data_IF_013201321257
#
_entry.id   IF_013201321257
#
_cell.length_a   1.000
_cell.length_b   1.000
_cell.length_c   1.000
_cell.angle_alpha   90.00
_cell.angle_beta   90.00
_cell.angle_gamma   90.00
#
_symmetry.space_group_name_H-M   'P 1'
#
loop_
_entity.id
_entity.type
_entity.pdbx_description
1 polymer ?
#
# COMPACT_ATOMS: atom_id res chain seq x y z
N UNK A 1 -40.05 49.47 -42.02
CA UNK A 1 -38.78 50.13 -41.36
C UNK A 1 -39.09 49.83 -39.98
N UNK A 2 -37.87 50.10 -39.84
CA UNK A 2 -37.62 49.66 -37.73
C UNK A 2 -37.84 50.53 -37.01
N UNK A 3 -38.17 50.37 -35.50
CA UNK A 3 -37.78 50.63 -34.50
C UNK A 3 -37.73 49.53 -33.43
N UNK A 4 -36.92 49.16 -33.02
CA UNK A 4 -36.58 48.06 -31.93
C UNK A 4 -36.97 49.15 -30.23
N UNK A 5 -37.67 48.57 -29.35
CA UNK A 5 -37.46 48.57 -27.70
C UNK A 5 -37.19 48.01 -27.32
N UNK A 6 -35.70 47.83 -26.57
CA UNK A 6 -34.91 47.26 -25.13
C UNK A 6 -35.25 45.89 -24.81
N UNK A 7 -34.31 45.27 -24.32
CA UNK A 7 -33.95 44.38 -23.62
C UNK A 7 -32.79 44.60 -22.52
N UNK A 8 -32.86 44.52 -21.53
CA UNK A 8 -31.71 44.74 -20.60
C UNK A 8 -31.68 43.56 -20.07
N UNK A 9 -30.60 43.36 -20.60
CA UNK A 9 -29.84 42.13 -20.16
C UNK A 9 -28.53 42.19 -18.30
N UNK A 10 -29.37 41.87 -17.78
CA UNK A 10 -28.45 41.77 -16.10
C UNK A 10 -27.28 41.22 -16.05
N UNK A 11 -25.92 41.72 -16.56
CA UNK A 11 -24.59 41.05 -15.94
C UNK A 11 -24.79 40.62 -14.74
N UNK A 12 -24.65 39.25 -14.73
CA UNK A 12 -24.36 38.62 -13.11
C UNK A 12 -23.02 39.46 -12.85
N UNK A 13 -22.85 39.86 -11.27
CA UNK A 13 -21.42 40.23 -10.66
C UNK A 13 -21.13 38.89 -10.19
N UNK A 14 -19.74 38.51 -10.49
CA UNK A 14 -18.57 37.77 -10.08
C UNK A 14 -18.71 37.74 -8.56
N UNK A 15 -19.28 36.70 -8.15
CA UNK A 15 -19.29 36.32 -6.39
C UNK A 15 -17.79 36.45 -6.08
N UNK A 16 -17.13 37.35 -5.58
CA UNK A 16 -15.58 37.16 -4.80
C UNK A 16 -15.94 36.13 -3.53
N UNK A 17 -15.56 35.48 -3.90
CA UNK A 17 -15.46 33.83 -3.11
C UNK A 17 -14.49 34.80 -1.98
N UNK A 18 -15.31 34.71 -0.57
CA UNK A 18 -14.50 35.47 0.76
C UNK A 18 -13.42 34.49 0.84
N UNK A 19 -12.22 35.17 0.69
CA UNK A 19 -10.36 34.45 1.52
C UNK A 19 -11.26 33.45 3.08
N UNK A 20 -11.44 32.46 2.78
CA UNK A 20 -11.75 31.54 4.16
C UNK A 20 -9.91 31.26 4.10
N UNK A 21 -10.02 31.71 5.39
CA UNK A 21 -8.35 31.33 5.79
C UNK A 21 -8.25 29.50 6.33
N UNK A 22 -7.73 28.49 5.82
CA UNK A 22 -7.49 27.42 6.44
C UNK A 22 -6.80 27.25 7.52
N UNK A 23 -6.76 26.19 8.21
CA UNK A 23 -6.96 25.91 9.38
C UNK A 23 -5.12 25.05 9.69
N UNK A 24 -4.32 25.58 10.56
CA UNK A 24 -3.18 24.64 11.30
C UNK A 24 -3.03 24.16 12.22
N UNK A 25 -2.85 23.04 12.34
CA UNK A 25 -1.99 22.62 12.79
C UNK A 25 -0.81 21.32 13.45
N UNK A 26 0.09 22.57 13.61
CA UNK A 26 1.80 22.39 13.75
C UNK A 26 2.02 21.36 15.22
N UNK A 27 1.58 21.23 16.43
CA UNK A 27 1.49 21.36 17.93
C UNK A 27 1.13 19.70 17.50
N UNK A 28 0.40 18.74 16.97
CA UNK A 28 0.39 17.79 16.98
C UNK A 28 0.39 16.49 15.89
N UNK A 29 2.11 17.07 15.09
CA UNK A 29 2.57 15.98 14.23
C UNK A 29 2.93 14.73 15.05
N UNK A 30 2.06 13.87 14.41
CA UNK A 30 2.49 12.77 14.52
C UNK A 30 3.92 11.74 13.88
N UNK A 31 4.75 10.85 14.71
CA UNK A 31 5.78 10.57 14.56
C UNK A 31 5.61 9.30 13.37
N UNK A 32 4.65 8.31 13.32
CA UNK A 32 5.14 7.58 12.30
C UNK A 32 3.37 7.24 11.54
N UNK A 33 2.68 8.28 10.79
CA UNK A 33 1.47 7.94 10.24
C UNK A 33 1.23 9.40 9.33
N UNK A 34 0.42 9.25 8.84
CA UNK A 34 -0.15 10.81 8.43
C UNK A 34 -0.83 12.01 9.32
N UNK A 35 -0.40 13.11 9.01
CA UNK A 35 -1.09 14.16 9.62
C UNK A 35 -1.29 15.54 8.73
N UNK A 36 -2.49 15.90 9.00
CA UNK A 36 -2.55 17.06 8.01
C UNK A 36 -2.07 18.24 9.14
N UNK A 37 -1.44 18.92 8.45
CA UNK A 37 -0.57 20.12 8.91
C UNK A 37 -1.06 21.53 9.01
N UNK A 38 -1.79 21.26 7.75
CA UNK A 38 -2.59 22.98 6.90
C UNK A 38 -3.80 22.05 6.13
N UNK A 39 -5.06 22.35 6.63
CA UNK A 39 -6.54 22.38 5.65
C UNK A 39 -6.66 23.41 5.03
N UNK A 40 -7.42 23.60 3.79
CA UNK A 40 -8.23 24.37 3.55
C UNK A 40 -9.65 24.00 3.17
N UNK A 41 -10.69 24.61 3.27
CA UNK A 41 -11.37 23.94 3.54
C UNK A 41 -12.09 23.74 1.95
N UNK A 42 -11.94 24.59 1.20
CA UNK A 42 -12.58 24.23 -0.57
C UNK A 42 -10.97 23.44 -1.12
N UNK A 43 -10.03 22.72 -0.34
CA UNK A 43 -9.05 21.75 -0.97
C UNK A 43 -9.74 21.28 -1.66
N UNK A 44 -9.17 20.91 -2.96
CA UNK A 44 -9.16 19.59 -3.78
C UNK A 44 -7.58 18.93 -4.14
N UNK A 45 -6.48 19.24 -3.40
CA UNK A 45 -5.59 18.84 -3.68
C UNK A 45 -5.03 18.45 -2.69
N UNK A 46 -3.88 17.28 -1.80
CA UNK A 46 -3.65 16.69 -1.32
C UNK A 46 -2.02 16.82 -1.68
N UNK A 47 -1.08 17.63 -0.80
CA UNK A 47 0.36 17.54 -1.02
C UNK A 47 0.92 16.87 0.64
N UNK A 48 1.91 15.85 0.21
CA UNK A 48 2.30 14.86 0.87
C UNK A 48 3.99 15.14 0.95
N UNK A 49 4.16 15.52 2.17
CA UNK A 49 6.07 15.90 2.63
C UNK A 49 6.40 14.42 3.19
N UNK A 50 7.30 13.51 2.60
CA UNK A 50 8.16 12.39 3.00
C UNK A 50 9.48 12.81 3.52
N UNK A 51 10.06 12.46 4.77
CA UNK A 51 11.38 12.88 5.36
C UNK A 51 11.90 11.63 4.71
N UNK A 52 13.41 11.62 4.55
CA UNK A 52 14.30 11.21 4.91
C UNK A 52 15.21 10.44 5.95
N UNK A 53 16.33 9.39 5.94
CA UNK A 53 16.82 9.15 6.75
C UNK A 53 17.30 9.80 8.08
N UNK A 54 17.09 9.40 9.21
CA UNK A 54 17.20 9.51 10.40
C UNK A 54 16.57 11.12 10.28
N UNK A 55 15.80 11.36 9.97
CA UNK A 55 14.30 12.42 9.76
C UNK A 55 13.21 12.04 10.95
N UNK A 56 12.62 13.48 10.87
CA UNK A 56 11.15 13.34 11.73
C UNK A 56 10.45 14.49 10.59
N UNK A 57 8.87 14.07 10.59
CA UNK A 57 7.87 14.73 9.96
C UNK A 57 7.79 16.73 10.54
N UNK A 58 8.95 16.52 11.36
CA UNK A 58 8.28 18.35 12.39
C UNK A 58 9.66 18.43 12.22
N UNK A 59 10.90 17.76 12.22
CA UNK A 59 12.57 18.33 11.73
C UNK A 59 12.98 18.60 10.91
N UNK A 60 12.15 17.44 9.51
CA UNK A 60 12.76 18.12 8.51
C UNK A 60 12.33 18.91 7.72
N UNK A 61 11.45 19.53 7.71
CA UNK A 61 11.27 20.57 7.21
C UNK A 61 11.09 21.79 8.07
N UNK A 62 12.24 22.09 9.42
CA UNK A 62 12.08 22.86 10.00
C UNK A 62 13.36 24.06 9.85
N UNK A 63 13.79 25.15 9.72
CA UNK A 63 14.60 26.05 9.18
C UNK A 63 15.42 26.06 10.67
N UNK A 64 16.84 26.31 10.64
CA UNK A 64 17.77 26.65 12.07
C UNK A 64 16.76 27.80 12.67
N UNK A 65 15.91 28.54 12.62
CA UNK A 65 15.27 29.75 12.76
C UNK A 65 13.50 29.23 13.58
N UNK A 66 13.69 28.34 13.22
CA UNK A 66 11.64 27.92 13.90
C UNK A 66 10.99 27.92 12.25
N UNK A 67 11.77 28.31 11.38
CA UNK A 67 10.69 28.20 10.11
C UNK A 67 10.39 26.86 10.00
N UNK A 68 9.09 26.35 9.97
CA UNK A 68 7.93 25.44 9.28
C UNK A 68 7.50 25.62 8.32
N UNK A 69 8.31 25.47 6.85
CA UNK A 69 7.99 25.55 6.13
C UNK A 69 6.21 25.36 5.37
N UNK A 70 6.20 24.24 5.71
CA UNK A 70 4.80 23.68 4.94
C UNK A 70 3.89 23.70 5.87
N UNK A 71 3.68 24.69 6.83
CA UNK A 71 2.52 25.75 7.51
C UNK A 71 3.27 27.13 7.59
N UNK A 72 3.83 27.48 7.74
CA UNK A 72 4.55 29.00 7.90
C UNK A 72 4.84 29.62 6.26
N UNK A 73 5.24 28.91 5.01
CA UNK A 73 5.63 29.55 3.95
C UNK A 73 4.73 29.27 2.89
N UNK A 74 4.22 27.44 2.61
CA UNK A 74 3.73 27.23 1.75
C UNK A 74 2.23 27.45 1.54
N UNK A 75 1.25 27.61 2.80
CA UNK A 75 -0.40 28.01 2.17
C UNK A 75 -0.10 29.82 1.73
N UNK A 76 0.75 30.38 2.34
CA UNK A 76 0.86 31.88 1.23
C UNK A 76 1.42 31.79 0.26
N UNK A 77 2.93 31.04 0.02
CA UNK A 77 2.77 30.85 -1.82
C UNK A 77 1.73 30.09 -2.42
N UNK A 78 0.59 29.36 -1.97
CA UNK A 78 -0.85 28.84 -2.82
C UNK A 78 -1.72 29.97 -2.28
N UNK A 79 -1.41 31.08 -2.23
CA UNK A 79 -2.31 32.05 -1.89
C UNK A 79 -3.82 31.61 -3.29
N UNK A 80 -4.99 31.82 -3.09
CA UNK A 80 -6.02 31.23 -3.89
C UNK A 80 -5.74 30.09 -4.62
N UNK A 81 -5.08 29.19 -4.00
CA UNK A 81 -5.49 28.10 -4.90
C UNK A 81 -5.84 26.74 -3.43
N UNK A 82 -6.57 26.11 -3.60
CA UNK A 82 -6.81 25.34 -2.52
C UNK A 82 -6.24 24.19 -2.40
N UNK A 83 -5.53 23.64 -1.09
CA UNK A 83 -4.88 22.36 -1.15
C UNK A 83 -4.48 22.60 0.48
N UNK A 84 -4.45 21.01 0.60
CA UNK A 84 -4.09 20.27 1.96
C UNK A 84 -2.57 20.46 2.46
N UNK A 85 -1.99 20.33 3.02
CA UNK A 85 -0.49 19.99 3.09
C UNK A 85 -0.59 19.06 4.49
N UNK A 86 0.15 17.85 3.92
CA UNK A 86 0.33 16.54 4.56
C UNK A 86 1.34 16.63 5.08
N UNK A 87 1.97 15.87 6.05
CA UNK A 87 3.42 15.25 6.38
C UNK A 87 2.99 13.91 6.92
N UNK A 88 4.21 13.20 6.84
CA UNK A 88 4.29 11.64 6.83
C UNK A 88 5.46 11.46 7.56
N UNK A 89 5.26 10.65 8.71
CA UNK A 89 6.12 10.05 9.52
C UNK A 89 6.22 8.52 9.38
N UNK A 90 7.51 7.72 9.52
CA UNK A 90 7.99 7.07 9.33
C UNK A 90 8.69 6.52 10.48
N UNK A 91 9.24 5.41 10.90
CA UNK A 91 10.54 4.88 11.35
C UNK A 91 11.71 5.31 10.88
N UNK A 92 12.21 5.93 10.73
CA UNK A 92 13.61 6.10 9.77
C UNK A 92 14.98 6.44 10.66
N UNK A 93 14.63 5.60 12.01
CA UNK A 93 15.93 5.54 13.12
C UNK A 93 16.50 4.57 12.74
N UNK A 94 18.16 5.46 12.98
CA UNK A 94 19.40 4.01 12.65
C UNK A 94 19.96 3.62 13.93
N UNK A 95 19.85 4.11 15.04
CA UNK A 95 20.46 3.91 16.12
C UNK A 95 19.68 3.67 17.60
N UNK A 96 18.45 2.71 16.63
CA UNK A 96 17.56 2.67 18.13
C UNK A 96 18.37 1.33 18.94
N UNK A 97 18.53 1.22 20.46
CA UNK A 97 19.59 0.44 21.06
C UNK A 97 17.80 -0.53 21.51
N UNK A 98 17.26 -0.81 21.15
CA UNK A 98 15.88 -1.16 21.55
C UNK A 98 15.58 -2.49 20.99
N UNK A 99 16.18 -2.97 19.98
CA UNK A 99 15.56 -3.67 19.00
C UNK A 99 16.84 -4.30 18.25
N UNK A 100 17.41 -5.62 18.89
CA UNK A 100 17.97 -6.77 18.40
C UNK A 100 17.22 -7.55 17.79
N UNK A 101 16.59 -7.11 16.91
CA UNK A 101 15.57 -7.57 15.49
C UNK A 101 16.71 -7.39 14.72
N UNK A 102 16.71 -8.29 13.95
CA UNK A 102 17.44 -8.82 12.88
C UNK A 102 17.55 -7.63 11.65
N UNK A 103 17.69 -7.26 10.51
CA UNK A 103 17.87 -6.13 9.77
C UNK A 103 16.91 -7.03 8.69
N UNK A 104 15.65 -6.39 8.54
CA UNK A 104 14.65 -7.17 8.13
C UNK A 104 15.21 -6.67 6.35
N UNK A 105 15.38 -7.72 5.63
CA UNK A 105 15.37 -7.59 4.13
C UNK A 105 14.64 -6.69 3.38
N UNK A 106 13.18 -6.47 4.06
CA UNK A 106 12.16 -6.20 3.58
C UNK A 106 11.59 -4.93 3.85
N UNK A 107 12.49 -4.32 4.45
CA UNK A 107 12.55 -2.90 5.55
C UNK A 107 11.71 -1.50 4.61
N UNK A 108 12.23 -1.33 3.37
CA UNK A 108 11.64 -0.20 2.63
C UNK A 108 10.16 -0.58 2.09
N UNK A 109 10.05 -2.15 1.81
CA UNK A 109 8.60 -2.93 1.59
C UNK A 109 7.33 -2.58 2.23
N UNK A 110 8.20 -2.70 3.73
CA UNK A 110 6.96 -3.18 4.56
C UNK A 110 6.36 -1.51 5.11
N UNK A 111 7.65 -0.47 4.73
CA UNK A 111 7.61 0.82 4.84
C UNK A 111 6.13 1.74 3.82
N UNK A 112 6.55 0.77 3.01
CA UNK A 112 5.93 1.87 1.38
C UNK A 112 4.22 0.79 1.81
N UNK A 113 4.32 -0.34 2.20
CA UNK A 113 2.98 -1.17 2.28
C UNK A 113 2.03 -0.07 3.59
N UNK A 114 3.31 0.55 4.58
CA UNK A 114 2.35 1.07 5.90
C UNK A 114 1.90 2.53 5.31
N UNK A 115 2.66 3.18 4.47
CA UNK A 115 2.47 4.46 3.55
C UNK A 115 1.43 5.03 2.93
N UNK A 116 0.93 3.59 2.10
CA UNK A 116 -0.39 3.51 1.07
C UNK A 116 -1.47 2.84 2.15
N UNK A 117 -1.54 2.36 3.30
CA UNK A 117 -2.34 2.11 3.53
C UNK A 117 -2.91 3.14 4.84
N UNK A 118 -1.59 3.88 5.62
CA UNK A 118 -1.67 4.87 6.30
C UNK A 118 -2.62 6.13 5.61
N UNK A 119 -1.95 6.88 4.08
CA UNK A 119 -2.45 7.79 3.58
C UNK A 119 -3.84 7.24 2.72
N UNK A 120 -4.19 6.12 2.24
CA UNK A 120 -5.28 5.73 1.72
C UNK A 120 -6.49 5.69 2.77
N UNK A 121 -6.66 5.57 4.09
CA UNK A 121 -7.46 5.39 5.09
C UNK A 121 -7.41 6.56 5.12
N UNK A 122 -6.51 7.63 6.02
CA UNK A 122 -6.69 9.12 5.96
C UNK A 122 -7.61 9.84 5.18
N UNK A 123 -7.21 9.76 4.01
CA UNK A 123 -7.94 10.03 2.72
C UNK A 123 -9.25 9.71 2.83
N UNK A 124 -9.38 8.47 2.68
CA UNK A 124 -10.97 7.75 2.94
C UNK A 124 -12.20 8.48 4.06
N UNK A 125 -11.39 8.03 5.06
CA UNK A 125 -11.34 9.04 6.16
C UNK A 125 -12.50 10.95 6.08
N UNK A 126 -11.86 11.24 5.00
CA UNK A 126 -12.26 12.50 4.92
C UNK A 126 -12.87 12.62 3.31
N UNK A 127 -13.48 11.91 2.83
CA UNK A 127 -14.05 12.02 1.62
C UNK A 127 -12.82 12.28 0.53
N UNK A 128 -11.83 12.16 0.79
CA UNK A 128 -10.90 13.03 -0.54
C UNK A 128 -9.85 12.15 -1.30
N UNK A 129 -10.57 10.35 -1.06
CA UNK A 129 -9.64 9.15 -1.96
C UNK A 129 -9.42 9.63 -3.30
N UNK A 130 -9.98 10.45 -4.16
CA UNK A 130 -9.78 10.63 -5.55
C UNK A 130 -8.95 12.26 -5.80
N UNK A 131 -8.60 12.70 -4.93
CA UNK A 131 -8.38 14.05 -5.05
C UNK A 131 -6.70 13.86 -5.82
N UNK A 132 -6.55 15.00 -6.28
CA UNK A 132 -4.53 14.91 -6.95
C UNK A 132 -3.80 14.94 -5.51
N UNK A 133 -2.82 14.03 -5.99
CA UNK A 133 -1.83 13.80 -4.62
C UNK A 133 -0.58 14.48 -5.60
N UNK A 134 0.46 15.27 -4.72
CA UNK A 134 1.53 16.53 -5.03
C UNK A 134 2.64 15.40 -3.99
N UNK A 135 3.87 14.64 -3.89
CA UNK A 135 4.76 14.66 -3.48
C UNK A 135 5.69 15.25 -3.26
N UNK A 136 6.21 16.34 -1.91
CA UNK A 136 7.79 16.17 -2.02
C UNK A 136 8.66 15.53 -0.92
N UNK A 137 9.47 14.55 -1.34
CA UNK A 137 10.20 13.40 -0.71
C UNK A 137 11.40 13.91 -0.84
N UNK A 138 12.03 13.51 0.68
CA UNK A 138 13.79 13.95 0.63
C UNK A 138 14.48 12.36 0.65
N UNK A 139 15.94 12.77 0.03
CA UNK A 139 16.53 11.52 0.91
C UNK A 139 15.91 9.91 0.53
N UNK A 140 16.40 9.35 1.38
CA UNK A 140 15.19 7.52 1.31
C UNK A 140 13.72 7.76 1.15
N UNK A 141 13.26 9.10 1.34
CA UNK A 141 11.72 9.24 1.47
C UNK A 141 11.39 9.27 -0.01
N UNK A 142 12.46 9.60 -1.01
CA UNK A 142 11.86 9.45 -2.37
C UNK A 142 11.85 8.42 -2.83
N UNK A 143 13.13 7.49 -2.34
CA UNK A 143 12.89 5.70 -3.11
C UNK A 143 11.37 4.82 -2.25
N UNK A 144 11.13 5.40 -0.55
CA UNK A 144 10.04 4.70 -0.36
C UNK A 144 8.83 5.08 -0.95
N UNK A 145 8.63 6.46 -1.19
CA UNK A 145 7.67 6.83 -2.38
C UNK A 145 7.49 6.43 -3.61
N UNK A 146 8.53 6.24 -4.36
CA UNK A 146 8.66 5.23 -5.53
C UNK A 146 8.07 3.74 -5.12
N UNK A 147 8.67 3.34 -4.29
CA UNK A 147 8.44 2.12 -3.77
C UNK A 147 6.70 2.27 -3.47
N UNK A 148 6.32 2.74 -2.91
CA UNK A 148 4.93 3.03 -2.57
C UNK A 148 3.83 3.10 -3.62
N UNK A 149 4.14 3.55 -4.21
CA UNK A 149 3.43 4.09 -5.63
C UNK A 149 3.44 3.18 -6.45
N UNK A 150 4.46 1.92 -7.16
CA UNK A 150 4.50 0.70 -7.52
C UNK A 150 3.96 -0.30 -6.66
N UNK A 151 3.47 -0.28 -5.48
CA UNK A 151 3.06 -1.07 -4.55
C UNK A 151 1.35 -0.68 -4.88
N UNK A 152 1.17 0.42 -4.57
CA UNK A 152 -0.34 0.59 -4.91
C UNK A 152 -0.98 0.71 -6.58
N UNK A 153 0.27 0.69 -7.17
CA UNK A 153 -0.02 0.50 -9.21
C UNK A 153 -0.43 -0.79 -9.24
N UNK A 154 0.34 -2.13 -8.47
CA UNK A 154 0.20 -3.49 -8.70
C UNK A 154 -1.02 -3.64 -8.05
N UNK A 155 -1.97 -3.04 -6.94
CA UNK A 155 -3.09 -3.43 -6.42
C UNK A 155 -4.24 -3.70 -7.88
N UNK A 156 -5.22 -4.35 -7.97
CA UNK A 156 -5.85 -4.87 -9.15
C UNK A 156 -7.10 -5.22 -8.59
N UNK A 157 -7.58 -5.51 -7.64
CA UNK A 157 -8.21 -6.36 -6.63
C UNK A 157 -9.33 -5.49 -6.35
N UNK A 158 -10.67 -5.49 -6.90
CA UNK A 158 -11.99 -4.14 -6.18
C UNK A 158 -11.79 -3.93 -4.58
N UNK A 159 -11.41 -4.32 -3.72
CA UNK A 159 -11.05 -4.20 -2.30
C UNK A 159 -9.93 -3.30 -2.01
N UNK A 160 -9.34 -3.20 -2.76
CA UNK A 160 -8.18 -2.53 -2.82
C UNK A 160 -8.17 -0.96 -3.54
N UNK A 161 -8.85 -0.77 -4.07
CA UNK A 161 -9.26 0.23 -4.97
C UNK A 161 -8.82 1.56 -3.89
N UNK A 162 -9.29 1.68 -2.41
CA UNK A 162 -8.44 2.87 -1.79
C UNK A 162 -7.00 2.81 -1.82
N UNK A 163 -6.04 1.98 -1.43
CA UNK A 163 -4.72 2.39 -1.96
C UNK A 163 -4.35 2.27 -3.14
N UNK A 164 -4.96 1.63 -4.41
CA UNK A 164 -4.97 2.09 -5.49
C UNK A 164 -5.01 3.43 -5.89
N UNK A 165 -6.02 4.27 -5.28
CA UNK A 165 -6.11 5.61 -5.39
C UNK A 165 -4.93 6.15 -5.40
N UNK A 166 -3.70 5.72 -4.39
CA UNK A 166 -2.84 6.60 -4.05
C UNK A 166 -1.74 6.93 -5.37
N UNK A 167 -1.53 5.43 -6.20
CA UNK A 167 -0.81 5.77 -7.54
C UNK A 167 -2.16 6.23 -8.89
N UNK A 168 -3.24 6.06 -9.00
CA UNK A 168 -4.39 6.68 -9.49
C UNK A 168 -4.48 8.14 -9.40
N UNK A 169 -4.08 8.63 -8.16
CA UNK A 169 -4.15 10.15 -8.00
C UNK A 169 -3.07 11.03 -7.77
N UNK A 170 -1.89 10.41 -7.61
CA UNK A 170 -0.73 11.28 -8.03
C UNK A 170 -0.15 11.66 -9.57
N UNK A 171 -0.54 12.96 -9.16
CA UNK A 171 0.13 13.92 -10.36
C UNK A 171 1.63 14.29 -10.44
N UNK A 172 2.03 14.90 -9.24
CA UNK A 172 3.65 15.29 -9.15
C UNK A 172 4.20 14.81 -8.35
N UNK A 173 5.48 14.99 -8.36
CA UNK A 173 6.36 13.94 -7.53
C UNK A 173 8.26 15.17 -7.81
N UNK A 174 8.02 15.66 -6.00
CA UNK A 174 9.23 16.68 -6.16
C UNK A 174 10.36 15.85 -4.78
N UNK A 175 11.40 15.63 -5.73
CA UNK A 175 12.63 14.37 -5.18
C UNK A 175 13.50 15.30 -4.73
N UNK A 176 13.80 15.70 -3.53
CA UNK A 176 14.48 16.41 -2.66
C UNK A 176 16.44 15.49 -2.59
N UNK A 177 17.47 15.71 -3.40
CA UNK A 177 18.14 14.81 -3.00
C UNK A 177 18.21 13.08 -2.87
N UNK A 178 16.82 12.91 -3.35
CA UNK A 178 16.91 11.33 -4.08
C UNK A 178 17.70 10.53 -4.46
N UNK A 179 18.50 9.65 -4.11
CA UNK A 179 19.68 8.75 -4.77
C UNK A 179 18.56 7.76 -5.93
N UNK A 180 18.57 7.91 -7.36
CA UNK A 180 17.46 7.42 -8.16
C UNK A 180 18.43 6.67 -9.20
N UNK A 181 19.59 6.49 -9.17
CA UNK A 181 20.50 5.27 -9.85
C UNK A 181 20.70 3.80 -9.30
N UNK A 182 20.40 3.29 -7.90
CA UNK A 182 21.30 3.23 -6.58
C UNK A 182 22.11 3.53 -6.32
N UNK A 183 22.54 3.15 -4.77
CA UNK A 183 23.45 4.02 -4.42
C UNK A 183 24.35 2.68 -3.55
N UNK A 184 25.13 2.84 -3.98
CA UNK A 184 26.13 2.30 -2.82
C UNK A 184 25.98 2.78 -1.01
N UNK A 185 26.33 1.64 -0.30
CA UNK A 185 26.68 1.63 0.93
C UNK A 185 27.48 3.09 1.17
N UNK A 186 28.68 3.32 0.26
CA UNK A 186 29.18 4.51 0.67
C UNK A 186 28.18 6.04 1.10
N UNK A 187 27.24 5.87 -0.42
CA UNK A 187 26.55 6.95 -0.74
C UNK A 187 25.19 7.28 1.06
N UNK A 188 24.64 6.10 1.06
CA UNK A 188 23.75 6.01 2.81
C UNK A 188 24.52 6.20 3.90
N UNK A 189 25.99 5.74 3.78
CA UNK A 189 27.04 6.36 5.11
C UNK A 189 26.96 7.80 4.90
N UNK A 190 27.24 8.33 3.96
CA UNK A 190 27.52 9.60 3.66
C UNK A 190 26.34 10.39 4.44
N UNK A 191 25.03 10.39 3.72
CA UNK A 191 23.40 10.66 3.89
C UNK A 191 22.88 10.53 5.24
N UNK A 192 23.38 9.40 6.01
CA UNK A 192 23.35 9.09 7.46
C UNK A 192 24.04 10.11 7.84
N UNK A 193 25.34 10.08 7.76
CA UNK A 193 26.36 11.43 8.18
C UNK A 193 26.36 13.09 8.17
N UNK A 194 25.61 13.18 6.90
CA UNK A 194 25.24 14.63 6.85
C UNK A 194 23.56 14.49 7.78
N UNK A 195 23.09 13.45 7.82
CA UNK A 195 21.45 14.01 8.79
C UNK A 195 21.25 13.65 10.24
N UNK A 196 23.05 13.22 10.84
CA UNK A 196 23.00 13.09 11.92
C UNK A 196 23.74 14.58 12.52
N UNK A 197 22.88 15.30 13.54
CA UNK A 197 23.50 15.90 14.46
C UNK A 197 25.23 16.11 14.82
N UNK A 198 25.91 17.18 14.50
CA UNK A 198 27.39 17.32 14.93
C UNK A 198 27.56 16.21 16.22
N UNK A 199 26.67 16.20 16.73
CA UNK A 199 26.86 15.92 18.41
C UNK A 199 27.20 14.36 18.62
N UNK A 200 26.84 13.38 18.29
CA UNK A 200 26.45 11.78 18.07
C UNK A 200 28.51 11.64 18.26
N UNK A 201 28.78 10.94 19.83
CA UNK A 201 29.85 10.35 19.73
C UNK A 201 30.25 9.86 19.27
N UNK A 202 31.45 9.42 19.12
CA UNK A 202 32.23 8.25 18.50
C UNK A 202 31.97 6.75 18.37
N UNK A 203 31.44 6.41 19.72
CA UNK A 203 31.22 5.33 19.95
C UNK A 203 29.78 4.50 19.40
N UNK A 204 29.50 5.60 19.20
CA UNK A 204 27.74 5.30 18.07
C UNK A 204 27.97 4.85 17.16
N UNK A 205 28.83 5.27 16.48
CA UNK A 205 29.70 5.06 15.12
C UNK A 205 30.50 3.78 14.76
N UNK A 206 30.87 3.52 15.70
CA UNK A 206 31.91 1.72 15.84
C UNK A 206 31.06 0.85 15.57
N UNK A 207 29.43 0.80 15.84
CA UNK A 207 29.15 -0.02 15.11
C UNK A 207 28.05 0.41 13.90
N UNK A 208 27.67 -0.11 13.05
CA UNK A 208 26.81 -0.04 11.53
C UNK A 208 25.77 0.15 12.21
N UNK A 209 25.08 1.30 12.24
CA UNK A 209 23.62 1.40 11.75
C UNK A 209 22.71 0.09 11.26
N UNK A 210 21.54 -0.17 12.34
CA UNK A 210 21.15 -1.46 11.97
C UNK A 210 20.11 -0.97 10.43
N UNK A 211 19.63 0.08 10.46
CA UNK A 211 19.00 0.61 8.92
C UNK A 211 19.94 1.27 7.82
N UNK A 212 21.39 1.30 8.55
CA UNK A 212 22.69 1.39 7.29
C UNK A 212 22.85 0.23 6.56
N UNK A 213 22.97 -0.94 7.99
CA UNK A 213 23.20 -2.36 7.15
C UNK A 213 21.95 -3.12 6.45
N UNK A 214 20.78 -2.99 6.19
CA UNK A 214 19.85 -3.09 5.92
C UNK A 214 19.69 -2.00 4.12
N UNK A 215 20.16 -1.08 4.52
CA UNK A 215 20.14 -0.14 3.36
C UNK A 215 21.66 -0.90 1.98
N UNK A 216 22.20 -1.38 3.01
CA UNK A 216 23.64 -1.73 2.51
C UNK A 216 23.50 -3.14 2.00
N UNK A 217 22.84 -4.07 2.75
CA UNK A 217 22.20 -5.41 1.94
C UNK A 217 21.11 -5.19 1.10
N UNK A 218 20.32 -4.36 1.22
CA UNK A 218 19.02 -3.79 0.54
C UNK A 218 19.14 -3.55 -0.64
N UNK A 219 20.53 -3.02 -1.09
CA UNK A 219 20.92 -2.32 -2.21
C UNK A 219 20.49 -2.20 -3.80
N UNK A 220 20.11 -3.95 -3.99
CA UNK A 220 20.26 -4.08 -5.02
C UNK A 220 18.51 -4.01 -5.11
N UNK A 221 17.49 -4.22 -4.28
CA UNK A 221 16.40 -3.86 -3.86
C UNK A 221 15.93 -2.54 -3.95
N UNK A 222 17.07 -1.54 -3.56
CA UNK A 222 17.05 0.12 -4.18
C UNK A 222 17.23 0.48 -5.35
N UNK A 223 17.95 -0.39 -5.82
CA UNK A 223 18.48 -0.26 -7.17
C UNK A 223 17.07 -0.57 -8.60
N UNK A 224 16.81 -2.23 -7.83
CA UNK A 224 15.40 -2.37 -8.65
C UNK A 224 14.31 -1.67 -8.91
N UNK A 225 13.84 -0.95 -7.17
CA UNK A 225 12.78 -0.47 -7.31
C UNK A 225 12.73 1.28 -8.16
N UNK A 226 14.31 1.56 -8.16
CA UNK A 226 14.78 2.80 -9.01
C UNK A 226 14.76 2.07 -10.94
N UNK A 227 14.63 0.95 -10.84
CA UNK A 227 14.55 0.80 -12.31
C UNK A 227 12.81 0.39 -12.65
N UNK A 228 12.65 -0.33 -11.95
CA UNK A 228 10.92 -0.35 -12.02
C UNK A 228 9.98 0.74 -11.82
N UNK A 229 10.56 2.29 -10.91
CA UNK A 229 9.78 3.06 -11.36
C UNK A 229 10.05 3.53 -12.43
N UNK A 230 10.86 3.26 -13.60
CA UNK A 230 11.14 3.63 -14.83
C UNK A 230 10.21 3.24 -15.90
N UNK A 231 9.22 2.35 -15.41
CA UNK A 231 8.07 1.44 -16.20
C UNK A 231 6.49 2.82 -16.07
N UNK A 232 6.83 3.22 -14.99
CA UNK A 232 5.77 4.24 -14.60
C UNK A 232 6.03 5.85 -14.60
N UNK A 233 7.26 6.11 -14.41
CA UNK A 233 7.60 7.90 -14.11
C UNK A 233 7.08 8.90 -15.10
N UNK A 234 6.91 8.44 -16.55
CA UNK A 234 5.59 9.40 -17.38
C UNK A 234 4.75 9.73 -17.17
N UNK A 235 4.19 8.65 -16.46
CA UNK A 235 3.10 9.22 -16.17
C UNK A 235 3.18 10.58 -14.73
N UNK A 236 3.62 11.13 -14.78
CA UNK A 236 4.04 11.90 -13.36
C UNK A 236 4.78 13.33 -13.72
N UNK A 237 4.58 14.52 -13.18
CA UNK A 237 5.11 15.71 -13.38
C UNK A 237 6.54 15.51 -12.62
N UNK A 238 7.61 15.48 -12.79
CA UNK A 238 8.90 14.88 -11.52
C UNK A 238 9.56 16.28 -12.16
N UNK A 239 10.00 17.05 -10.76
CA UNK A 239 11.11 17.57 -10.70
C UNK A 239 12.57 17.13 -9.51
N UNK A 240 13.21 16.45 -10.11
CA UNK A 240 14.53 15.86 -9.37
C UNK A 240 15.57 17.19 -8.88
N UNK A 241 15.82 17.56 -7.52
CA UNK A 241 16.51 18.56 -7.02
C UNK A 241 17.68 17.96 -5.91
N UNK A 242 19.01 18.33 -6.67
CA UNK A 242 20.32 17.98 -6.33
C UNK A 242 20.94 18.94 -4.92
N UNK A 243 21.69 18.54 -4.24
CA UNK A 243 22.36 19.93 -3.34
C UNK A 243 23.77 20.18 -4.54
N UNK A 244 24.37 21.42 -3.86
CA UNK A 244 25.03 22.04 -4.86
C UNK A 244 26.53 22.44 -3.75
N UNK A 245 26.20 22.67 -2.31
CA UNK A 245 27.11 22.35 -1.17
C UNK A 245 27.70 20.81 -0.52
N UNK A 246 28.87 20.62 -0.87
CA UNK A 246 29.77 19.78 -0.01
C UNK A 246 29.32 19.34 1.16
N UNK A 247 28.87 18.69 2.20
CA UNK A 247 28.97 18.43 3.46
C UNK A 247 30.23 18.22 3.87
N UNK A 248 30.48 18.70 5.27
CA UNK A 248 31.81 18.48 5.23
C UNK A 248 31.87 16.87 5.96
N UNK A 249 32.13 15.82 5.92
CA UNK A 249 32.50 14.54 6.19
C UNK A 249 33.26 13.91 6.95
N UNK A 250 33.47 14.83 8.15
CA UNK A 250 34.68 14.07 9.28
C UNK A 250 36.03 14.56 8.47
N UNK A 251 35.97 16.17 7.92
CA UNK A 251 37.90 16.79 6.91
C UNK A 251 37.86 16.35 5.76
N UNK A 252 36.56 15.93 5.15
CA UNK A 252 36.38 15.68 3.36
C UNK A 252 35.04 15.97 3.21
N UNK A 253 34.99 16.96 2.30
CA UNK A 253 33.98 17.71 1.49
C UNK A 253 33.38 16.69 0.23
N UNK A 254 32.37 16.15 0.52
CA UNK A 254 31.75 15.57 -0.49
C UNK A 254 30.36 15.79 -0.86
N UNK A 255 29.76 15.68 -2.01
CA UNK A 255 28.10 15.95 -2.13
C UNK A 255 28.02 14.54 -1.45
N UNK A 256 26.86 14.45 -1.04
CA UNK A 256 26.13 13.18 -0.47
C UNK A 256 25.75 12.41 -1.03
N UNK A 257 24.62 12.80 -2.16
CA UNK A 257 24.31 12.27 -3.49
C UNK A 257 25.17 12.85 -5.04
N UNK A 258 25.97 12.17 -5.45
CA UNK A 258 26.11 12.67 -6.49
C UNK A 258 24.82 12.76 -7.62
N UNK A 259 25.34 14.24 -8.34
CA UNK A 259 24.37 14.69 -9.49
C UNK A 259 24.05 13.55 -10.12
N UNK A 260 24.75 12.99 -10.36
CA UNK A 260 24.10 11.76 -11.86
C UNK A 260 23.10 10.92 -11.09
N UNK A 261 22.90 10.40 -10.38
CA UNK A 261 22.20 9.84 -9.17
C UNK A 261 21.31 10.80 -8.38
N UNK A 262 21.63 11.49 -8.31
CA UNK A 262 20.15 12.47 -8.18
C UNK A 262 19.21 13.07 -9.32
N UNK A 263 20.13 13.10 -10.30
CA UNK A 263 19.73 13.52 -11.32
C UNK A 263 19.83 12.75 -12.74
N UNK A 264 19.85 11.45 -13.03
CA UNK A 264 19.48 10.65 -14.37
C UNK A 264 18.87 11.59 -15.11
N UNK A 265 19.32 11.49 -16.26
CA UNK A 265 18.74 12.51 -17.73
C UNK A 265 17.83 11.73 -17.93
N UNK A 266 16.71 11.86 -17.56
CA UNK A 266 15.31 11.24 -18.38
C UNK A 266 14.48 12.17 -18.77
N UNK A 267 13.74 11.86 -19.98
CA UNK A 267 12.90 12.78 -20.81
C UNK A 267 11.76 13.35 -20.11
N UNK A 268 10.93 15.02 -20.16
CA UNK A 268 10.06 15.09 -19.27
C UNK A 268 10.16 15.56 -17.93
N UNK A 269 11.47 15.32 -17.51
CA UNK A 269 11.81 15.93 -15.76
C UNK A 269 12.21 16.85 -15.81
N UNK A 270 12.26 17.55 -14.86
CA UNK A 270 12.86 18.84 -14.48
C UNK A 270 13.88 18.80 -13.01
N UNK A 271 15.13 19.53 -13.89
CA UNK A 271 16.10 19.74 -13.06
C UNK A 271 16.52 20.96 -12.06
N UNK A 272 17.11 20.91 -11.43
CA UNK A 272 17.28 22.02 -10.57
C UNK A 272 18.16 21.60 -9.18
N UNK A 273 19.80 22.47 -9.11
CA UNK A 273 20.33 22.81 -7.50
C UNK A 273 19.74 23.58 -6.84
N UNK A 274 19.87 23.37 -5.58
CA UNK A 274 19.61 24.09 -4.27
C UNK A 274 21.04 24.55 -4.02
N UNK A 275 21.71 25.72 -3.49
CA UNK A 275 22.62 25.78 -2.68
C UNK A 275 22.55 26.42 -1.47
N UNK A 276 22.60 24.44 -0.91
CA UNK A 276 22.34 24.20 0.76
C UNK A 276 22.96 22.55 0.00
N UNK A 277 23.26 22.38 1.44
CA UNK A 277 23.73 20.70 1.69
C UNK A 277 22.80 20.16 1.80
N UNK A 278 23.06 18.42 1.80
CA UNK A 278 21.93 17.76 1.68
C UNK A 278 20.83 18.05 2.54
N UNK A 279 21.50 18.10 4.27
CA UNK A 279 20.58 18.36 5.50
C UNK A 279 19.43 19.63 5.38
N UNK A 280 20.31 20.67 4.32
CA UNK A 280 19.97 22.22 4.38
C UNK A 280 18.83 21.88 3.29
N UNK A 281 18.64 21.73 2.53
CA UNK A 281 18.11 21.77 0.90
C UNK A 281 16.85 21.12 1.10
N UNK A 282 15.95 20.55 1.97
CA UNK A 282 14.61 20.70 2.21
C UNK A 282 13.81 21.73 3.76
N UNK A 283 15.50 22.38 3.85
CA UNK A 283 14.99 23.84 5.40
C UNK A 283 14.72 24.95 4.85
N UNK A 284 13.74 25.63 4.35
CA UNK A 284 13.36 26.91 3.90
C UNK A 284 13.40 27.90 4.98
N UNK A 285 14.22 28.70 5.21
CA UNK A 285 13.94 29.94 5.86
C UNK A 285 13.24 31.22 5.85
N UNK A 286 12.67 31.13 4.58
CA UNK A 286 12.44 32.50 3.74
C UNK A 286 11.22 32.28 2.76
N UNK A 287 10.10 32.57 2.13
CA UNK A 287 9.64 32.61 0.87
C UNK A 287 10.63 33.09 -0.28
N UNK A 288 11.76 34.17 0.00
CA UNK A 288 12.80 34.30 -0.75
C UNK A 288 13.95 33.62 -1.36
N UNK A 289 13.72 32.23 0.01
CA UNK A 289 15.07 31.60 -0.81
C UNK A 289 14.36 30.61 -1.72
N UNK A 290 15.21 30.86 -2.84
CA UNK A 290 15.18 30.47 -4.12
C UNK A 290 15.00 29.36 -4.60
N UNK A 291 15.58 28.34 -3.36
CA UNK A 291 14.87 26.58 -3.52
C UNK A 291 13.47 26.76 -3.24
N UNK A 292 12.93 27.14 -2.47
CA UNK A 292 11.97 27.67 -2.01
C UNK A 292 10.88 27.96 -2.87
N UNK A 293 11.24 29.00 -3.27
CA UNK A 293 10.83 29.97 -4.33
C UNK A 293 10.40 28.75 -5.92
N UNK A 294 11.36 28.37 -6.32
CA UNK A 294 11.32 27.49 -7.42
C UNK A 294 10.44 26.53 -7.42
N UNK A 295 10.58 25.55 -6.06
CA UNK A 295 9.07 24.39 -5.52
C UNK A 295 8.37 24.91 -5.42
N UNK A 296 7.92 25.81 -4.91
CA UNK A 296 6.57 26.68 -4.24
C UNK A 296 5.65 27.08 -5.95
N UNK A 297 6.40 27.39 -6.64
CA UNK A 297 6.01 28.18 -7.40
C UNK A 297 5.62 26.61 -8.70
N UNK A 298 6.14 25.80 -8.61
CA UNK A 298 5.83 24.63 -9.34
C UNK A 298 4.72 23.55 -8.96
N UNK A 299 4.63 23.67 -7.32
CA UNK A 299 3.68 23.17 -7.00
C UNK A 299 2.25 23.73 -7.13
N UNK A 300 2.70 24.76 -6.79
CA UNK A 300 1.32 25.61 -7.47
C UNK A 300 0.72 25.56 -8.44
N UNK A 301 1.34 25.32 -9.64
CA UNK A 301 1.14 25.64 -10.68
C UNK A 301 0.42 24.38 -11.10
N UNK A 302 1.03 23.33 -10.26
CA UNK A 302 0.50 21.61 -10.25
C UNK A 302 -0.57 21.46 -9.73
N UNK A 303 -0.99 22.32 -8.69
CA UNK A 303 -2.50 22.28 -7.29
C UNK A 303 -3.20 22.98 -8.91
N UNK A 304 -3.10 23.57 -9.69
CA UNK A 304 -4.07 24.23 -10.73
C UNK A 304 -4.08 23.01 -11.70
N UNK A 305 -3.38 22.57 -12.20
CA UNK A 305 -3.54 21.64 -13.22
C UNK A 305 -3.90 19.97 -13.14
N UNK A 306 -3.79 19.80 -11.69
CA UNK A 306 -3.90 18.45 -11.53
C UNK A 306 -5.60 17.81 -11.24
N UNK A 307 -6.45 18.67 -11.10
CA UNK A 307 -7.97 18.35 -10.89
C UNK A 307 -8.37 17.89 -12.07
N UNK A 308 -8.03 18.78 -13.35
CA UNK A 308 -8.25 18.43 -14.43
C UNK A 308 -7.79 16.85 -15.16
N UNK A 309 -6.23 16.63 -15.24
CA UNK A 309 -5.95 15.28 -15.69
C UNK A 309 -6.46 14.24 -14.44
N UNK A 310 -6.09 14.03 -13.35
CA UNK A 310 -6.78 13.16 -12.34
C UNK A 310 -8.37 12.68 -12.66
N UNK A 311 -9.02 13.67 -13.08
CA UNK A 311 -10.07 13.46 -13.00
C UNK A 311 -10.42 12.73 -14.22
N UNK A 312 -9.95 12.66 -15.45
CA UNK A 312 -9.49 12.22 -16.51
C UNK A 312 -9.14 10.41 -16.47
N UNK A 313 -8.41 10.31 -15.60
CA UNK A 313 -7.24 9.34 -14.72
C UNK A 313 -8.15 8.14 -14.30
N UNK A 314 -9.62 8.81 -13.54
CA UNK A 314 -10.49 8.23 -12.94
C UNK A 314 -11.18 7.69 -14.03
N UNK A 315 -11.70 8.56 -14.82
CA UNK A 315 -12.42 8.33 -15.96
C UNK A 315 -12.03 6.78 -16.45
N UNK A 316 -10.67 6.40 -16.92
CA UNK A 316 -10.48 5.64 -17.82
C UNK A 316 -10.58 4.75 -16.36
N UNK A 317 -9.54 4.65 -15.28
CA UNK A 317 -10.01 3.60 -14.51
C UNK A 317 -11.01 3.10 -14.02
N UNK A 318 -12.29 3.68 -13.93
CA UNK A 318 -13.12 3.43 -13.90
C UNK A 318 -14.14 2.32 -14.93
N UNK A 319 -13.59 3.23 -16.40
CA UNK A 319 -13.60 2.26 -17.63
C UNK A 319 -13.53 0.85 -17.49
N UNK A 320 -11.79 0.74 -17.16
CA UNK A 320 -11.03 -0.59 -17.21
C UNK A 320 -11.84 -1.43 -15.89
N UNK A 321 -12.12 -0.87 -15.40
CA UNK A 321 -12.73 -1.82 -13.66
C UNK A 321 -13.92 -2.50 -14.13
N UNK A 322 -14.77 -1.54 -14.84
CA UNK A 322 -16.19 -2.09 -15.32
C UNK A 322 -16.19 -3.02 -16.59
N UNK A 323 -14.92 -2.69 -17.01
CA UNK A 323 -14.38 -4.32 -18.56
C UNK A 323 -14.04 -4.99 -17.56
N UNK A 324 -13.48 -5.17 -16.94
CA UNK A 324 -12.91 -6.64 -15.92
C UNK A 324 -13.79 -7.55 -15.25
N UNK A 325 -14.75 -6.14 -14.67
CA UNK A 325 -15.88 -7.24 -13.73
C UNK A 325 -17.12 -7.57 -14.38
N UNK A 326 -16.74 -7.15 -15.98
CA UNK A 326 -17.69 -7.73 -17.20
C UNK A 326 -17.49 -8.91 -17.96
N UNK A 327 -15.31 -9.03 -17.60
CA UNK A 327 -15.03 -10.20 -18.35
C UNK A 327 -15.35 -11.07 -17.07
N UNK A 328 -15.13 -10.87 -15.70
CA UNK A 328 -15.22 -12.24 -15.00
C UNK A 328 -16.50 -12.48 -14.85
N UNK A 329 -17.34 -11.79 -14.83
CA UNK A 329 -18.58 -11.97 -14.81
C UNK A 329 -19.44 -13.30 -16.06
N UNK A 330 -18.65 -12.38 -17.82
CA UNK A 330 -18.98 -13.34 -18.64
C UNK A 330 -18.21 -15.02 -18.64
N UNK A 331 -17.04 -14.85 -17.81
CA UNK A 331 -16.61 -15.78 -17.84
C UNK A 331 -17.02 -17.60 -16.50
N UNK A 332 -18.12 -16.53 -15.88
CA UNK A 332 -18.57 -17.19 -14.79
C UNK A 332 -19.69 -17.97 -14.99
N UNK A 333 -20.51 -16.87 -15.84
CA UNK A 333 -21.81 -17.46 -16.82
C UNK A 333 -21.39 -18.56 -17.30
N UNK A 334 -20.45 -18.31 -18.83
CA UNK A 334 -20.24 -19.68 -19.76
C UNK A 334 -19.68 -20.30 -18.76
N UNK A 335 -18.81 -20.40 -17.51
CA UNK A 335 -18.57 -22.26 -16.78
C UNK A 335 -20.17 -22.31 -16.15
N UNK A 336 -20.85 -21.42 -16.19
CA UNK A 336 -22.10 -22.17 -15.05
C UNK A 336 -23.19 -22.90 -16.41
N UNK A 337 -23.05 -21.75 -17.32
CA UNK A 337 -24.07 -22.21 -18.80
C UNK A 337 -23.23 -23.90 -19.39
N UNK A 338 -21.70 -23.77 -19.19
CA UNK A 338 -21.22 -25.24 -19.56
C UNK A 338 -21.59 -25.92 -18.98
N UNK A 339 -21.37 -25.74 -17.77
CA UNK A 339 -21.57 -27.12 -16.51
C UNK A 339 -23.17 -27.56 -16.62
N UNK A 340 -24.30 -27.11 -16.79
CA UNK A 340 -25.66 -26.48 -16.92
C UNK A 340 -26.25 -27.87 -18.24
N UNK A 341 -25.34 -27.26 -19.09
CA UNK A 341 -25.65 -28.02 -20.49
C UNK A 341 -24.92 -29.47 -20.40
N UNK A 342 -23.62 -29.42 -19.61
CA UNK A 342 -23.45 -31.03 -19.29
C UNK A 342 -24.23 -31.84 -18.48
N UNK A 343 -24.63 -31.09 -17.39
CA UNK A 343 -25.76 -32.06 -16.99
C UNK A 343 -27.34 -31.99 -17.23
N UNK A 344 -27.70 -31.54 -18.12
CA UNK A 344 -28.79 -31.90 -18.77
C UNK A 344 -28.41 -32.80 -19.63
N UNK A 345 -27.58 -32.85 -20.26
CA UNK A 345 -26.83 -34.22 -21.50
C UNK A 345 -27.04 -35.19 -20.43
N UNK A 346 -26.25 -35.19 -19.48
CA UNK A 346 -26.22 -36.32 -18.41
C UNK A 346 -27.68 -37.07 -17.91
N UNK A 347 -28.36 -36.10 -17.13
CA UNK A 347 -29.66 -36.63 -17.71
C UNK A 347 -30.78 -37.21 -18.34
N UNK A 348 -30.26 -36.20 -19.59
CA UNK A 348 -30.62 -37.43 -21.23
C UNK A 348 -30.29 -38.53 -21.62
N UNK A 349 -29.43 -38.44 -21.16
CA UNK A 349 -28.48 -40.00 -21.52
C UNK A 349 -28.24 -40.80 -20.17
N UNK A 350 -29.21 -40.76 -19.50
CA UNK A 350 -30.01 -41.48 -18.34
C UNK A 350 -31.14 -42.29 -18.15
N UNK A 351 -32.12 -40.88 -18.78
CA UNK A 351 -33.53 -41.84 -19.27
C UNK A 351 -33.55 -42.48 -20.54
N UNK A 352 -32.64 -42.63 -21.57
CA UNK A 352 -32.64 -43.22 -22.60
C UNK A 352 -31.88 -44.57 -22.64
N UNK A 353 -31.81 -45.08 -20.90
CA UNK A 353 -31.12 -46.25 -20.71
C UNK A 353 -32.32 -47.49 -20.99
N UNK A 354 -32.04 -48.28 -21.79
CA UNK A 354 -33.06 -49.52 -21.83
C UNK A 354 -33.23 -50.21 -20.73
N UNK A 355 -34.84 -50.78 -20.30
CA UNK A 355 -34.86 -51.01 -19.08
C UNK A 355 -33.83 -52.22 -18.78
N UNK A 356 -33.40 -52.50 -17.68
CA UNK A 356 -32.05 -53.85 -17.17
C UNK A 356 -33.29 -54.67 -17.46
N UNK A 357 -32.85 -56.04 -18.02
CA UNK A 357 -33.43 -57.04 -18.09
C UNK A 357 -33.39 -57.76 -16.79
N UNK A 358 -34.49 -58.04 -16.05
CA UNK A 358 -34.96 -58.87 -14.90
C UNK A 358 -34.03 -59.86 -14.85
N UNK A 359 -34.00 -60.19 -13.50
CA UNK A 359 -32.77 -60.77 -13.32
C UNK A 359 -33.36 -62.43 -13.35
N UNK A 360 -32.75 -63.63 -13.32
CA UNK A 360 -33.01 -64.96 -13.80
C UNK A 360 -33.32 -65.65 -12.74
N UNK A 361 -34.75 -65.94 -12.96
CA UNK A 361 -35.04 -66.88 -11.38
C UNK A 361 -34.38 -68.10 -11.57
N UNK A 362 -33.74 -68.39 -10.80
CA UNK A 362 -32.83 -69.75 -10.60
C UNK A 362 -33.60 -70.11 -9.44
N UNK A 363 -34.33 -71.36 -10.29
CA UNK A 363 -35.56 -72.19 -8.85
C UNK A 363 -34.29 -73.28 -7.97
N UNK A 364 -34.07 -73.35 -7.05
CA UNK A 364 -33.32 -73.86 -6.16
C UNK A 364 -34.05 -74.90 -5.74
N UNK A 365 -34.32 -76.32 -5.72
CA UNK A 365 -35.28 -77.29 -5.71
C UNK A 365 -35.08 -77.91 -3.90
N UNK A 366 -36.13 -77.49 -3.26
CA UNK A 366 -36.27 -77.83 -1.95
C UNK A 366 -36.76 -79.26 -1.72
N UNK A 367 -35.99 -79.99 -0.99
CA UNK A 367 -36.11 -81.61 -0.30
C UNK A 367 -37.34 -81.14 1.06
N UNK A 368 -38.17 -82.44 0.68
CA UNK A 368 -39.34 -82.49 2.02
C UNK A 368 -39.56 -82.34 3.24
N UNK A 369 -40.31 -82.91 3.95
CA UNK A 369 -40.84 -81.61 5.26
C UNK A 369 -40.63 -82.67 6.75
N UNK A 370 -40.32 -81.66 7.89
CA UNK A 370 -40.71 -82.43 9.36
C UNK A 370 -41.41 -81.10 9.71
N UNK A 371 -42.16 -81.80 10.98
CA UNK A 371 -43.43 -81.08 11.47
C UNK A 371 -42.86 -80.15 12.53
N UNK A 372 -43.84 -79.73 12.97
CA UNK A 372 -44.77 -79.01 14.04
C UNK A 372 -43.90 -77.92 14.86
N UNK A 373 -44.24 -76.98 15.22
CA UNK A 373 -44.95 -76.35 16.40
C UNK A 373 -45.12 -74.65 16.22
N UNK A 374 -46.96 -74.98 16.58
CA UNK A 374 -46.97 -73.09 16.43
C UNK A 374 -46.30 -72.11 17.93
N UNK A 375 -46.61 -71.24 17.75
CA UNK A 375 -46.86 -70.12 19.18
C UNK A 375 -47.07 -69.01 18.26
N UNK A 376 -48.93 -68.05 18.75
CA UNK A 376 -48.77 -66.95 18.52
C UNK A 376 -47.52 -65.79 19.37
N UNK A 377 -47.98 -64.76 19.21
CA UNK A 377 -48.57 -63.55 19.78
C UNK A 377 -48.37 -62.12 19.39
N UNK A 378 -48.95 -61.46 19.10
CA UNK A 378 -49.29 -59.75 19.38
C UNK A 378 -48.78 -58.57 18.76
N UNK A 379 -49.48 -58.10 17.84
CA UNK A 379 -49.77 -56.59 17.26
C UNK A 379 -48.88 -55.59 18.75
N UNK A 380 -48.65 -54.20 18.23
CA UNK A 380 -49.80 -53.11 17.90
C UNK A 380 -49.71 -52.15 16.65
N UNK A 381 -50.11 -51.12 16.53
CA UNK A 381 -50.51 -50.32 15.36
C UNK A 381 -50.08 -48.91 15.56
N UNK A 382 -50.21 -48.36 14.05
CA UNK A 382 -50.38 -47.14 13.07
C UNK A 382 -49.96 -45.57 13.80
N UNK A 383 -50.01 -44.53 12.90
CA UNK A 383 -48.97 -43.56 13.06
C UNK A 383 -49.91 -42.15 13.60
N UNK A 384 -49.53 -41.28 13.37
CA UNK A 384 -49.03 -40.14 12.40
C UNK A 384 -48.21 -38.96 12.75
N UNK A 385 -47.67 -38.02 11.62
CA UNK A 385 -48.13 -36.55 11.95
C UNK A 385 -46.56 -35.85 11.38
N UNK A 386 -46.25 -34.70 10.81
CA UNK A 386 -46.04 -33.47 10.85
C UNK A 386 -47.16 -32.25 9.89
N UNK A 387 -47.54 -31.50 10.12
CA UNK A 387 -48.58 -30.40 9.51
C UNK A 387 -47.52 -29.00 9.53
N UNK A 388 -48.36 -28.24 8.87
CA UNK A 388 -47.93 -26.87 7.48
C UNK A 388 -47.74 -25.33 8.86
N UNK A 389 -46.93 -24.41 8.14
CA UNK A 389 -47.53 -23.48 7.85
C UNK A 389 -47.32 -22.01 8.95
N UNK A 390 -46.46 -21.14 8.20
CA UNK A 390 -46.66 -19.31 8.04
C UNK A 390 -46.68 -18.35 9.54
N UNK A 391 -45.65 -17.27 9.24
CA UNK A 391 -46.89 -16.17 9.10
C UNK A 391 -45.52 -14.84 9.72
N UNK A 392 -45.40 -13.74 8.97
CA UNK A 392 -45.02 -12.47 9.41
C UNK A 392 -45.39 -11.75 10.69
N UNK A 393 -45.57 -10.44 11.31
CA UNK A 393 -44.64 -9.26 10.68
C UNK A 393 -44.00 -8.72 12.15
N UNK A 394 -43.41 -7.19 11.55
CA UNK A 394 -43.87 -5.99 11.85
C UNK A 394 -42.58 -5.50 12.65
N UNK A 395 -42.41 -3.69 12.86
CA UNK A 395 -41.39 -2.81 13.27
C UNK A 395 -41.87 -2.53 14.68
N UNK A 396 -41.02 -1.69 15.31
CA UNK A 396 -40.81 -0.69 16.31
C UNK A 396 -39.52 -0.54 16.36
N UNK A 397 -39.31 1.14 16.42
CA UNK A 397 -39.49 2.52 17.01
C UNK A 397 -38.57 2.85 18.16
N UNK A 398 -37.85 3.05 18.00
CA UNK A 398 -36.80 3.82 18.98
C UNK A 398 -37.70 5.01 19.91
N UNK A 399 -37.94 5.58 20.71
CA UNK A 399 -38.00 6.81 21.36
C UNK A 399 -36.88 7.36 22.22
N UNK A 400 -36.83 8.80 22.11
CA UNK A 400 -35.54 9.57 22.61
C UNK A 400 -36.42 10.19 24.17
N UNK A 401 -35.42 10.70 24.95
CA UNK A 401 -35.65 12.19 26.03
C UNK A 401 -35.25 11.53 27.31
N UNK A 402 -35.03 11.59 28.47
CA UNK A 402 -34.39 12.77 28.73
C UNK A 402 -33.96 12.83 30.20
N UNK A 403 -32.65 13.39 30.55
CA UNK A 403 -32.61 13.85 32.13
C UNK A 403 -31.50 13.80 32.71
N UNK A 404 -30.23 14.83 32.88
CA UNK A 404 -29.98 15.16 34.27
C UNK A 404 -28.33 14.46 35.06
N UNK A 405 -27.36 15.23 35.35
CA UNK A 405 -26.31 14.97 35.89
C UNK A 405 -26.41 15.21 37.39
N UNK A 406 -25.26 15.58 37.90
CA UNK A 406 -23.98 15.50 37.90
C UNK A 406 -23.35 14.64 39.08
N UNK A 407 -21.97 14.36 39.08
CA UNK A 407 -21.30 14.41 40.36
C UNK A 407 -20.02 13.09 40.10
N UNK A 408 -18.54 13.18 39.83
CA UNK A 408 -17.57 12.29 40.47
C UNK A 408 -17.22 11.16 41.14
N UNK A 409 -16.32 10.57 40.81
CA UNK A 409 -15.31 9.65 41.64
C UNK A 409 -15.54 8.07 41.29
N UNK A 410 -14.29 7.65 41.31
CA UNK A 410 -13.41 6.54 40.93
C UNK A 410 -13.67 5.34 40.35
N UNK A 411 -12.67 5.09 39.12
CA UNK A 411 -11.49 4.26 39.20
C UNK A 411 -11.70 2.54 39.72
N UNK A 412 -13.48 1.73 39.09
CA UNK A 412 -13.13 0.52 39.38
C UNK A 412 -13.67 -0.12 38.20
N UNK A 413 -14.04 0.47 36.94
CA UNK A 413 -15.25 0.07 35.69
C UNK A 413 -13.78 -0.14 34.78
N UNK A 414 -12.74 -0.20 34.81
CA UNK A 414 -12.12 -0.05 33.83
C UNK A 414 -11.02 -1.87 33.69
N UNK A 415 -11.15 -2.21 34.92
CA UNK A 415 -10.78 -3.71 34.70
C UNK A 415 -11.54 -4.99 34.51
N UNK A 416 -12.75 -4.52 34.08
CA UNK A 416 -13.88 -5.78 33.94
C UNK A 416 -14.15 -5.54 32.77
N UNK A 417 -13.99 -4.78 31.74
CA UNK A 417 -14.26 -4.61 30.17
C UNK A 417 -12.99 -5.46 29.61
N UNK A 418 -11.69 -5.54 29.44
CA UNK A 418 -10.54 -6.25 29.14
C UNK A 418 -10.70 -7.47 29.17
N UNK A 419 -11.41 -8.16 30.22
CA UNK A 419 -11.29 -9.35 30.34
C UNK A 419 -12.75 -9.80 29.58
N UNK A 420 -13.28 -9.57 29.25
CA UNK A 420 -14.56 -9.74 27.95
C UNK A 420 -14.30 -9.90 26.66
N UNK A 421 -13.61 -9.04 26.18
CA UNK A 421 -13.02 -9.42 24.94
C UNK A 421 -11.80 -10.03 24.67
N UNK A 422 -11.43 -10.63 25.06
CA UNK A 422 -10.15 -11.77 25.17
C UNK A 422 -11.09 -13.12 24.81
N UNK A 423 -12.16 -13.53 25.19
CA UNK A 423 -13.00 -14.47 24.93
C UNK A 423 -13.50 -14.74 23.32
N UNK A 424 -14.04 -13.47 22.82
CA UNK A 424 -14.74 -13.85 21.37
C UNK A 424 -13.67 -14.09 20.71
N UNK A 425 -12.08 -13.72 20.96
CA UNK A 425 -11.26 -14.18 19.98
C UNK A 425 -10.40 -14.75 19.86
N UNK A 426 -10.93 -16.28 20.32
CA UNK A 426 -10.99 -17.57 20.49
C UNK A 426 -11.31 -18.63 20.05
N UNK A 427 -12.55 -18.31 18.57
CA UNK A 427 -13.36 -18.71 18.29
C UNK A 427 -13.83 -19.04 16.69
N UNK A 428 -12.02 -18.12 16.10
CA UNK A 428 -12.30 -17.96 14.86
C UNK A 428 -10.23 -18.66 13.99
N UNK A 429 -10.02 -19.01 15.27
CA UNK A 429 -8.36 -19.88 15.04
C UNK A 429 -8.67 -20.87 14.60
N UNK A 430 -9.71 -22.07 14.97
CA UNK A 430 -9.94 -23.44 15.22
C UNK A 430 -10.53 -23.58 13.15
N UNK A 431 -10.54 -22.52 12.81
CA UNK A 431 -10.62 -23.01 11.14
C UNK A 431 -9.81 -23.15 9.80
N UNK A 432 -8.60 -22.93 10.73
CA UNK A 432 -7.46 -22.56 9.99
C UNK A 432 -6.44 -23.94 10.12
N UNK A 433 -6.60 -25.47 10.58
CA UNK A 433 -5.63 -26.05 11.21
C UNK A 433 -6.07 -27.11 10.94
N UNK A 434 -7.32 -27.41 10.05
CA UNK A 434 -7.65 -28.50 9.27
C UNK A 434 -7.82 -28.11 7.68
N UNK A 435 -7.03 -28.29 6.76
CA UNK A 435 -6.32 -28.10 5.77
C UNK A 435 -4.97 -28.49 4.76
N UNK A 436 -4.03 -29.03 6.30
CA UNK A 436 -2.11 -28.51 6.22
C UNK A 436 -1.72 -30.12 6.09
N UNK A 437 -2.79 -31.32 6.21
CA UNK A 437 -2.33 -32.72 6.96
C UNK A 437 -2.78 -33.54 5.58
N UNK A 438 -3.29 -33.23 4.72
CA UNK A 438 -3.20 -34.15 3.24
C UNK A 438 -3.15 -34.04 2.05
N UNK A 439 -1.40 -32.94 1.54
CA UNK A 439 -0.55 -32.62 1.39
C UNK A 439 0.79 -33.48 1.39
N UNK A 440 0.86 -34.31 2.63
CA UNK A 440 2.31 -35.07 2.49
C UNK A 440 1.93 -36.51 2.40
N UNK A 441 1.28 -37.15 1.85
CA UNK A 441 0.96 -38.39 1.33
C UNK A 441 1.14 -38.89 0.29
N UNK A 442 1.38 -38.69 -0.98
CA UNK A 442 1.50 -38.54 -2.12
C UNK A 442 2.86 -39.38 -2.99
N UNK A 443 4.26 -38.86 -2.37
CA UNK A 443 5.64 -39.12 -2.79
C UNK A 443 6.58 -39.94 -2.49
N UNK A 444 5.87 -40.82 -1.25
CA UNK A 444 6.71 -41.60 -0.67
C UNK A 444 5.92 -43.30 -1.17
N UNK A 445 6.29 -43.45 -2.18
CA UNK A 445 5.86 -45.13 -2.95
C UNK A 445 6.23 -45.70 -3.81
N UNK A 446 7.79 -45.58 -4.21
CA UNK A 446 8.55 -46.68 -4.96
C UNK A 446 9.78 -46.59 -4.86
N UNK A 447 10.32 -47.84 -4.31
CA UNK A 447 11.36 -48.73 -4.54
C UNK A 447 12.85 -48.70 -3.84
N UNK A 448 12.89 -49.07 -2.96
CA UNK A 448 14.34 -49.79 -2.45
C UNK A 448 14.87 -50.49 -3.87
N UNK A 449 16.24 -50.77 -3.80
CA UNK A 449 17.41 -51.47 -3.89
C UNK A 449 18.29 -50.72 -4.88
N UNK A 450 19.62 -50.47 -4.76
CA UNK A 450 20.60 -51.26 -3.70
C UNK A 450 21.53 -50.51 -3.18
N UNK A 451 22.33 -51.12 -2.04
CA UNK A 451 23.70 -50.38 -1.91
C UNK A 451 25.03 -51.20 -2.73
N UNK A 452 25.90 -50.26 -2.53
CA UNK A 452 27.50 -50.33 -2.29
C UNK A 452 28.37 -49.28 -2.67
N UNK A 453 29.06 -48.71 -1.79
CA UNK A 453 30.55 -48.71 -2.36
C UNK A 453 31.38 -48.82 -1.45
N UNK A 454 33.19 -49.84 -1.94
CA UNK A 454 33.58 -48.77 -2.17
C UNK A 454 35.01 -48.95 -3.01
N UNK A 455 35.99 -48.01 -2.69
CA UNK A 455 37.56 -48.20 -2.98
C UNK A 455 37.91 -47.85 -4.82
N UNK A 456 38.87 -46.69 -4.47
CA UNK A 456 40.21 -46.30 -4.83
C UNK A 456 40.98 -46.41 -6.36
N UNK A 457 41.84 -45.78 -6.16
CA UNK A 457 42.82 -45.49 -6.85
C UNK A 457 43.35 -44.95 -8.30
N UNK A 458 44.27 -44.27 -8.56
CA UNK A 458 45.08 -43.66 -9.77
C UNK A 458 44.94 -43.51 -11.05
N UNK A 459 45.50 -42.50 -11.99
CA UNK A 459 46.25 -42.05 -11.51
C UNK A 459 46.58 -41.31 -13.21
N UNK A 460 47.32 -40.03 -13.45
CA UNK A 460 48.16 -39.29 -14.62
C UNK A 460 47.25 -38.44 -15.34
N UNK A 461 47.81 -37.05 -15.26
CA UNK A 461 49.16 -36.38 -15.91
C UNK A 461 48.47 -35.83 -16.95
N UNK A 462 48.57 -34.29 -17.15
CA UNK A 462 49.11 -33.42 -18.06
C UNK A 462 48.34 -32.59 -19.03
N UNK A 463 48.80 -31.46 -19.18
CA UNK A 463 48.81 -30.52 -19.92
C UNK A 463 47.77 -29.80 -20.92
N UNK A 464 47.21 -28.85 -21.74
CA UNK A 464 48.15 -27.73 -21.76
C UNK A 464 47.16 -26.35 -21.89
N UNK A 465 47.48 -25.36 -21.79
CA UNK A 465 47.33 -23.99 -22.51
C UNK A 465 45.66 -23.53 -23.15
N UNK A 466 45.55 -22.85 -22.61
CA UNK A 466 45.39 -21.38 -22.79
C UNK A 466 44.56 -20.52 -24.69
N UNK A 467 43.71 -19.78 -24.40
CA UNK A 467 44.23 -18.75 -25.63
C UNK A 467 42.78 -17.69 -25.24
N UNK A 468 42.58 -16.72 -25.09
CA UNK A 468 41.46 -15.40 -25.73
C UNK A 468 41.55 -15.45 -27.09
N UNK A 469 40.93 -14.18 -27.65
CA UNK A 469 41.32 -13.04 -27.47
C UNK A 469 40.33 -12.12 -27.66
N UNK A 470 40.61 -10.64 -27.35
CA UNK A 470 39.94 -9.57 -27.14
C UNK A 470 39.68 -8.93 -28.52
N UNK A 471 38.86 -9.00 -29.11
CA UNK A 471 38.13 -7.46 -30.09
C UNK A 471 38.31 -5.75 -29.65
N UNK A 472 38.92 -5.16 -30.30
CA UNK A 472 39.64 -3.87 -30.86
C UNK A 472 38.22 -2.64 -30.22
#
# INVERSE_FOLDING_TARGET
>A
MAAASDASTSKASPTFKSHTMGNTNRDNISRYETTAVYTHPDAEVDIVLVHGLNGRPDATWTAADGTFWPTDLLPEALRGVPANVLVYGYNADVYSRQNDRSASDNFIHQHAQTLVTSLALFRRGEGRARNPLLWVAHSLGGVLVKRALLYAADLRAAHHDDYRAVFVSTYGLAFLGTPHTGSGAATWGRALQAMSDAVLPRRLFDSEPVLLRTLRKDNETLANINSHFLDVYQRFRIHMVHENHKTDLKGTKALVVDANSASPQLPGVTYYGVEATHSQMCKFASANAPGFRALSTDIRQWVLDAPALISRRWAAEDAERVARLRSELSERMATASYHYAASVASSVASSDAPPSPAPAYVAIATPPPAYEEQHCLSAPPSPPQYSAAATAPAACHCHCCHGSGPQEDNVAAVVRGITAAASIACSVAEAVVVGATDLAAATLSSSLSSRCCPHAATSGQRHGDSILPQFV
#
